data_IF_094270423344
#
_entry.id   IF_094270423344
#
_cell.length_a   1.000
_cell.length_b   1.000
_cell.length_c   1.000
_cell.angle_alpha   90.00
_cell.angle_beta   90.00
_cell.angle_gamma   90.00
#
_symmetry.space_group_name_H-M   'P 1'
#
loop_
_entity.id
_entity.type
_entity.pdbx_description
1 polymer ?
#
# COMPACT_ATOMS: atom_id res chain seq x y z
N UNK A 1 13.45 1.46 3.78
CA UNK A 1 12.12 1.49 4.08
C UNK A 1 10.99 0.17 3.77
N UNK A 2 10.35 -0.32 4.18
CA UNK A 2 9.51 -1.11 3.58
C UNK A 2 7.88 -0.96 4.14
N UNK A 3 7.91 -0.05 5.09
CA UNK A 3 6.54 0.01 5.69
C UNK A 3 6.38 1.49 5.49
N UNK A 4 5.40 2.51 4.99
CA UNK A 4 5.49 3.62 4.97
C UNK A 4 3.99 3.79 5.22
N UNK A 5 3.64 4.60 6.41
CA UNK A 5 2.14 5.09 7.29
C UNK A 5 1.87 6.26 7.13
N UNK A 6 0.64 6.97 6.65
CA UNK A 6 0.22 7.50 6.91
C UNK A 6 -0.60 8.18 8.70
N UNK A 7 0.51 8.37 9.35
CA UNK A 7 -0.11 8.19 10.82
C UNK A 7 -1.31 9.00 11.03
N UNK A 8 -1.71 9.82 10.99
CA UNK A 8 -2.97 10.45 11.44
C UNK A 8 -4.41 9.75 10.79
N UNK A 9 -4.21 9.16 9.59
CA UNK A 9 -5.30 8.16 8.67
C UNK A 9 -5.15 6.65 9.84
N UNK A 10 -3.96 6.70 10.45
CA UNK A 10 -4.31 5.32 11.18
C UNK A 10 -4.63 5.64 12.73
N UNK A 11 -4.72 6.58 13.52
CA UNK A 11 -5.44 7.33 14.34
C UNK A 11 -6.81 7.83 14.69
N UNK A 12 -6.89 8.36 13.12
CA UNK A 12 -8.40 8.84 12.91
C UNK A 12 -9.22 7.93 12.18
N UNK A 13 -9.86 7.04 11.77
CA UNK A 13 -10.83 6.73 10.86
C UNK A 13 -11.24 7.91 10.33
N UNK A 14 -11.72 7.85 8.65
CA UNK A 14 -12.31 8.67 7.60
C UNK A 14 -12.82 9.80 8.87
N UNK A 15 -13.86 9.48 9.24
CA UNK A 15 -14.71 10.36 9.60
C UNK A 15 -14.08 11.33 10.42
N UNK A 16 -13.37 10.67 11.58
CA UNK A 16 -12.60 11.48 12.59
C UNK A 16 -11.27 12.41 12.27
N UNK A 17 -10.69 12.69 10.96
CA UNK A 17 -9.77 13.08 10.20
C UNK A 17 -10.47 14.24 9.93
N UNK A 18 -12.01 14.42 9.90
CA UNK A 18 -12.49 15.89 9.86
C UNK A 18 -12.60 16.92 11.12
N UNK A 19 -12.06 16.04 12.65
CA UNK A 19 -11.90 16.88 13.52
C UNK A 19 -10.18 17.75 13.37
N UNK A 20 -9.61 17.13 12.87
CA UNK A 20 -8.26 17.69 13.12
C UNK A 20 -7.90 19.04 11.82
N UNK A 21 -8.93 19.24 10.65
CA UNK A 21 -9.48 20.23 9.89
C UNK A 21 -10.05 21.22 10.58
N UNK A 22 -10.81 21.08 12.04
CA UNK A 22 -11.38 21.94 12.67
C UNK A 22 -10.99 23.13 12.95
N UNK A 23 -11.52 24.12 13.15
CA UNK A 23 -10.65 25.51 14.24
C UNK A 23 -10.16 25.53 15.34
N UNK A 24 -9.11 25.97 15.60
CA UNK A 24 -8.09 25.44 16.68
C UNK A 24 -9.07 25.05 17.90
N UNK A 25 -10.22 26.04 18.28
CA UNK A 25 -10.83 26.16 19.57
C UNK A 25 -12.27 24.85 19.26
N UNK A 26 -12.37 23.99 18.02
CA UNK A 26 -13.02 22.77 18.44
C UNK A 26 -11.47 21.75 17.97
N UNK A 27 -10.70 21.69 18.24
CA UNK A 27 -9.40 20.93 17.67
C UNK A 27 -9.11 20.00 19.05
N UNK A 28 -9.19 18.99 18.94
CA UNK A 28 -8.71 18.17 20.22
C UNK A 28 -7.34 18.87 21.41
N UNK A 29 -7.41 18.34 22.34
CA UNK A 29 -6.07 18.91 22.88
C UNK A 29 -4.92 18.66 22.41
N UNK A 30 -3.99 19.44 22.31
CA UNK A 30 -2.23 18.84 21.89
C UNK A 30 -1.98 17.98 22.63
N UNK A 31 -2.12 17.71 23.63
CA UNK A 31 -1.67 16.34 24.66
C UNK A 31 -3.12 15.08 23.93
N UNK A 32 -3.57 15.15 23.89
CA UNK A 32 -4.67 14.35 23.25
C UNK A 32 -4.14 13.79 21.77
N UNK A 33 -3.18 14.68 20.70
CA UNK A 33 -2.78 14.19 19.42
C UNK A 33 -1.14 13.42 20.25
N UNK A 34 -0.43 13.99 21.20
CA UNK A 34 0.53 13.46 21.47
C UNK A 34 0.63 12.27 22.00
N UNK A 35 -0.74 12.00 23.05
CA UNK A 35 -1.12 10.53 23.55
C UNK A 35 -1.31 9.31 22.59
N UNK A 36 -2.02 10.25 21.67
CA UNK A 36 -2.39 9.11 20.58
C UNK A 36 -1.45 8.45 19.40
N UNK A 37 -0.01 9.53 19.11
CA UNK A 37 0.96 9.42 18.37
C UNK A 37 1.49 8.09 19.09
N UNK A 38 1.99 8.45 20.72
CA UNK A 38 2.67 8.00 21.61
C UNK A 38 2.01 6.46 21.57
N UNK A 39 0.94 6.14 21.61
CA UNK A 39 -0.34 5.04 21.46
C UNK A 39 0.04 4.33 20.43
N UNK A 40 -0.01 5.14 19.53
CA UNK A 40 0.25 4.15 17.76
C UNK A 40 1.55 3.80 17.92
N UNK A 41 2.55 4.25 17.88
CA UNK A 41 3.76 3.81 18.03
C UNK A 41 3.93 3.02 18.43
N UNK A 42 3.35 2.60 19.98
CA UNK A 42 3.83 1.37 21.30
C UNK A 42 2.90 0.52 20.35
N UNK A 43 1.57 0.56 19.35
CA UNK A 43 1.01 -0.17 19.22
C UNK A 43 1.82 -1.55 18.11
N UNK A 44 2.20 -0.29 17.50
CA UNK A 44 2.92 -0.80 15.74
C UNK A 44 4.71 -0.99 16.42
N UNK A 45 5.04 -1.02 17.23
CA UNK A 45 6.29 -1.58 17.70
C UNK A 45 6.41 -2.95 18.47
N UNK A 46 4.96 -2.92 18.75
CA UNK A 46 4.90 -4.30 19.26
C UNK A 46 4.26 -5.31 18.23
N UNK A 47 3.30 -4.60 17.81
CA UNK A 47 2.58 -5.76 16.20
C UNK A 47 3.65 -5.99 15.69
N UNK A 48 4.71 -5.50 14.78
CA UNK A 48 5.86 -5.59 13.65
C UNK A 48 6.70 -6.18 14.44
N UNK A 49 7.33 -6.07 15.74
CA UNK A 49 8.56 -6.48 16.29
C UNK A 49 10.20 -5.27 16.07
N UNK A 50 10.85 -5.69 16.55
CA UNK A 50 11.54 -5.05 16.28
C UNK A 50 12.49 -4.59 14.93
N UNK A 51 12.63 -5.71 14.25
CA UNK A 51 13.42 -6.16 12.92
C UNK A 51 12.13 -5.23 11.79
N UNK A 52 10.91 -4.86 11.96
CA UNK A 52 10.27 -4.60 10.82
C UNK A 52 9.88 -2.96 11.74
N UNK A 53 9.92 -2.79 12.84
CA UNK A 53 10.31 -1.25 13.21
C UNK A 53 11.05 -0.66 12.59
N UNK A 54 12.11 -1.18 12.65
CA UNK A 54 13.53 -0.60 11.80
C UNK A 54 13.22 -0.63 10.20
N UNK A 55 12.04 -0.86 9.74
CA UNK A 55 12.23 -0.61 8.25
C UNK A 55 10.66 0.27 8.08
N UNK A 56 9.89 0.64 8.73
CA UNK A 56 8.90 1.19 9.32
C UNK A 56 9.08 3.10 9.53
N UNK A 57 8.71 3.35 8.49
CA UNK A 57 8.59 5.78 9.08
C UNK A 57 7.04 5.70 8.80
N UNK A 58 6.57 6.60 9.67
CA UNK A 58 5.13 7.05 9.65
C UNK A 58 5.59 8.56 9.70
N UNK A 59 4.45 8.96 8.76
CA UNK A 59 4.41 10.50 8.28
C UNK A 59 3.20 10.62 8.78
N UNK A 60 3.47 12.19 10.02
CA UNK A 60 2.48 13.31 10.68
C UNK A 60 2.61 14.38 10.17
N UNK A 61 1.40 15.13 10.24
CA UNK A 61 1.52 16.35 9.71
C UNK A 61 2.07 16.95 10.20
N UNK A 62 2.47 18.33 9.94
CA UNK A 62 3.41 19.45 10.46
C UNK A 62 2.93 20.30 11.58
N UNK A 63 1.33 20.42 10.87
CA UNK A 63 0.97 21.76 11.72
C UNK A 63 0.47 21.17 12.69
N UNK A 64 0.36 19.72 13.50
CA UNK A 64 -0.02 19.61 14.89
C UNK A 64 1.52 18.87 15.05
N UNK A 65 2.97 19.11 14.85
CA UNK A 65 3.59 18.96 15.29
C UNK A 65 4.24 19.43 16.98
N UNK A 66 4.62 18.38 18.19
CA UNK A 66 4.70 19.64 19.14
C UNK A 66 5.91 20.81 18.91
N UNK A 67 5.52 21.65 19.70
CA UNK A 67 6.83 22.38 19.28
C UNK A 67 7.94 22.09 20.28
N UNK A 68 9.05 22.38 19.60
CA UNK A 68 10.31 22.00 20.08
C UNK A 68 10.96 20.84 19.74
N UNK A 69 10.32 19.51 19.08
CA UNK A 69 10.53 18.25 18.72
C UNK A 69 11.27 18.58 17.24
N UNK A 70 12.24 17.57 17.29
CA UNK A 70 12.70 17.68 15.57
C UNK A 70 11.91 17.22 14.59
N UNK A 71 11.99 17.51 13.51
CA UNK A 71 11.24 17.02 12.37
C UNK A 71 11.39 15.73 12.06
N UNK A 72 12.70 14.84 12.94
CA UNK A 72 12.79 13.47 12.35
C UNK A 72 13.65 12.80 13.84
N UNK A 73 12.31 11.74 14.09
CA UNK A 73 13.04 11.05 15.26
C UNK A 73 13.22 9.59 14.87
N UNK A 74 13.46 9.05 15.93
CA UNK A 74 13.49 7.57 16.05
C UNK A 74 12.78 7.54 17.85
N UNK A 75 11.75 6.11 17.56
CA UNK A 75 11.05 5.85 18.65
C UNK A 75 10.91 4.28 18.48
N UNK A 76 11.15 3.71 19.63
CA UNK A 76 11.00 2.04 19.50
C UNK A 76 11.52 1.37 17.81
N UNK A 77 12.24 2.42 17.35
CA UNK A 77 12.98 1.62 16.05
C UNK A 77 11.92 2.41 14.93
N UNK A 78 11.07 2.84 15.18
CA UNK A 78 10.16 3.06 14.40
C UNK A 78 10.71 4.60 14.11
N UNK A 79 10.79 4.80 12.39
CA UNK A 79 11.24 6.15 12.32
C UNK A 79 9.89 7.16 12.45
N UNK A 80 9.61 8.43 12.76
CA UNK A 80 8.64 9.70 12.93
C UNK A 80 9.15 10.74 12.34
N UNK A 81 8.72 11.09 11.15
CA UNK A 81 8.66 11.94 10.61
C UNK A 81 7.33 13.01 10.17
N UNK A 82 7.94 14.48 10.70
CA UNK A 82 6.93 15.36 10.84
C UNK A 82 6.58 16.05 9.39
N UNK A 83 6.05 16.23 8.28
CA UNK A 83 5.68 16.96 6.97
C UNK A 83 6.44 18.64 7.09
N UNK A 84 7.27 18.57 7.84
CA UNK A 84 8.05 20.15 8.03
C UNK A 84 8.35 20.85 6.61
N UNK A 85 7.78 21.71 6.08
CA UNK A 85 7.92 22.44 4.85
C UNK A 85 6.95 21.89 3.56
N UNK A 86 6.37 21.13 4.03
CA UNK A 86 5.20 20.52 3.25
C UNK A 86 3.74 21.60 3.82
N UNK A 87 2.88 21.52 2.32
CA UNK A 87 1.51 21.62 3.04
C UNK A 87 0.63 20.58 3.63
N UNK A 88 0.78 19.43 3.38
CA UNK A 88 -0.10 18.43 4.23
C UNK A 88 0.85 17.26 3.78
N UNK A 89 0.54 16.18 4.70
CA UNK A 89 1.39 14.98 5.00
C UNK A 89 1.53 14.11 4.06
N UNK A 90 0.46 14.20 2.70
CA UNK A 90 0.34 13.63 1.79
C UNK A 90 1.30 14.17 0.67
N UNK A 91 1.46 15.52 0.34
CA UNK A 91 2.45 16.02 -0.49
C UNK A 91 4.10 15.09 0.14
N UNK A 92 4.48 14.69 1.27
CA UNK A 92 5.72 14.50 1.99
C UNK A 92 5.71 12.53 1.38
N UNK A 93 4.50 12.40 1.67
CA UNK A 93 4.00 10.80 1.33
C UNK A 93 4.56 10.41 -0.05
N UNK A 94 3.82 11.06 -0.85
CA UNK A 94 3.89 11.21 -2.77
C UNK A 94 5.36 11.22 -2.90
N UNK A 95 6.13 12.42 -2.03
CA UNK A 95 7.53 12.37 -2.52
C UNK A 95 8.31 10.77 -2.38
N UNK A 96 8.21 10.45 -1.25
CA UNK A 96 8.77 9.56 -0.56
C UNK A 96 8.52 7.92 -1.29
N UNK A 97 7.08 7.91 -1.97
CA UNK A 97 6.77 6.83 -2.95
C UNK A 97 7.46 6.84 -3.96
N UNK A 98 7.52 8.17 -4.82
CA UNK A 98 7.40 8.23 -5.88
C UNK A 98 9.72 8.03 -5.72
N UNK A 99 10.15 8.61 -4.24
CA UNK A 99 11.78 8.46 -4.64
C UNK A 99 12.43 7.31 -3.94
N UNK A 100 11.70 6.41 -3.72
CA UNK A 100 11.35 5.14 -3.44
C UNK A 100 12.31 3.97 -4.40
N UNK A 101 13.40 3.33 -3.88
CA UNK A 101 13.99 2.76 -5.30
C UNK A 101 13.18 1.05 -5.66
N UNK A 102 12.71 1.00 -4.34
CA UNK A 102 12.05 -0.62 -4.67
C UNK A 102 11.04 -0.81 -4.33
N UNK A 103 10.24 -0.28 -5.09
CA UNK A 103 8.37 0.32 -4.35
C UNK A 103 7.84 -1.45 -4.67
N UNK A 104 8.29 -2.35 -5.10
CA UNK A 104 7.53 -3.33 -5.49
C UNK A 104 7.70 -4.16 -4.13
N UNK A 105 8.10 -3.70 -3.11
CA UNK A 105 8.92 -3.86 -1.88
C UNK A 105 8.34 -3.30 -0.82
N UNK A 106 7.73 -2.13 -0.81
CA UNK A 106 7.39 -1.24 -0.25
C UNK A 106 5.61 -1.48 0.33
N UNK A 107 5.25 -1.23 1.44
CA UNK A 107 4.04 -0.90 1.49
C UNK A 107 3.60 0.66 2.30
N UNK A 108 2.53 0.75 1.73
CA UNK A 108 2.11 2.09 1.87
C UNK A 108 0.49 2.09 2.61
N UNK A 109 0.50 2.55 3.80
CA UNK A 109 -0.59 2.11 4.76
C UNK A 109 -1.62 3.44 4.94
N UNK A 110 -2.09 4.17 4.24
CA UNK A 110 -3.35 4.83 3.92
C UNK A 110 -4.75 4.77 3.92
N UNK A 111 -5.44 5.27 4.07
CA UNK A 111 -7.05 5.14 4.09
C UNK A 111 -7.18 6.64 2.44
N UNK A 112 -6.08 7.36 2.24
CA UNK A 112 -6.49 8.58 1.51
C UNK A 112 -6.35 7.91 0.06
N UNK A 113 -6.76 8.09 -0.43
CA UNK A 113 -7.55 7.67 -2.39
C UNK A 113 -6.23 8.10 -2.91
N UNK A 114 -5.99 9.82 -2.72
CA UNK A 114 -4.63 10.25 -3.32
C UNK A 114 -3.26 9.47 -3.10
N UNK A 115 -2.97 9.18 -1.74
CA UNK A 115 -1.80 8.44 -1.19
C UNK A 115 -1.84 7.32 -2.00
N UNK A 116 -2.81 6.49 -1.89
CA UNK A 116 -3.15 5.01 -2.75
C UNK A 116 -2.67 5.54 -3.75
N UNK A 117 -3.39 6.03 -4.57
CA UNK A 117 -3.10 6.20 -6.10
C UNK A 117 -1.70 5.98 -6.59
N UNK A 118 -1.42 6.97 -5.63
CA UNK A 118 0.49 7.33 -5.97
C UNK A 118 1.37 6.15 -5.66
N UNK A 119 1.12 5.33 -4.90
CA UNK A 119 1.73 4.23 -4.06
C UNK A 119 1.46 2.67 -5.20
N UNK A 120 0.10 2.59 -6.20
CA UNK A 120 -0.15 1.78 -7.05
C UNK A 120 0.16 2.43 -8.42
N UNK A 121 0.62 3.47 -8.34
CA UNK A 121 1.17 4.08 -10.19
C UNK A 121 2.78 3.48 -9.59
N UNK A 122 3.35 3.27 -8.93
CA UNK A 122 5.25 3.17 -8.81
C UNK A 122 4.89 1.56 -8.54
N UNK A 123 3.61 1.10 -8.29
CA UNK A 123 3.61 -0.83 -7.92
C UNK A 123 4.06 -0.85 -6.65
N UNK A 124 3.66 0.08 -5.63
CA UNK A 124 4.25 -0.33 -4.14
C UNK A 124 2.61 -1.08 -3.74
N UNK A 125 2.18 -1.67 -2.79
CA UNK A 125 1.44 -2.58 -2.13
C UNK A 125 0.61 -1.20 -1.36
N UNK A 126 -0.85 -0.88 -1.69
CA UNK A 126 -1.24 0.22 -1.77
C UNK A 126 -2.48 -0.77 -0.33
N UNK A 127 -2.30 -0.03 1.09
CA UNK A 127 -3.62 -0.70 1.97
C UNK A 127 -4.26 0.10 2.78
N UNK A 128 -5.77 -0.24 2.78
CA UNK A 128 -6.50 0.48 3.90
C UNK A 128 -6.26 0.92 5.13
N UNK A 129 -6.12 1.73 6.26
CA UNK A 129 -5.46 1.51 7.97
C UNK A 129 -6.07 0.83 8.30
N UNK A 130 -7.39 0.81 8.26
CA UNK A 130 -8.34 0.05 9.29
C UNK A 130 -7.90 -1.71 9.55
N UNK A 131 -8.51 -2.35 8.29
CA UNK A 131 -7.77 -4.02 7.49
C UNK A 131 -6.64 -3.87 7.54
N UNK A 132 -5.39 -3.02 7.78
CA UNK A 132 -3.92 -3.34 7.80
C UNK A 132 -3.71 -3.48 9.45
N UNK A 133 -4.38 -2.33 10.15
CA UNK A 133 -4.42 -2.84 11.93
C UNK A 133 -4.90 -3.77 12.67
N UNK A 134 -6.03 -3.79 11.76
CA UNK A 134 -6.78 -5.73 11.92
C UNK A 134 -6.00 -6.57 11.90
N UNK A 135 -5.21 -6.45 10.49
CA UNK A 135 -4.01 -7.94 10.28
C UNK A 135 -2.98 -7.97 11.35
N UNK A 136 -2.64 -6.43 11.66
CA UNK A 136 -1.29 -6.44 12.18
C UNK A 136 -1.92 -7.00 13.80
N UNK A 137 -2.77 -6.21 14.05
CA UNK A 137 -3.45 -6.88 15.68
C UNK A 137 -3.21 -8.90 16.08
N UNK A 138 -3.46 -8.93 14.59
CA UNK A 138 -3.80 -10.65 14.78
C UNK A 138 -2.32 -11.50 14.77
N UNK A 139 -0.99 -10.58 14.46
CA UNK A 139 -0.02 -10.75 14.49
C UNK A 139 0.35 -11.42 12.87
N UNK A 140 -0.27 -10.74 11.93
CA UNK A 140 -0.60 -10.52 10.52
C UNK A 140 -0.11 -9.88 9.76
N UNK A 141 0.31 -8.75 10.04
CA UNK A 141 0.24 -7.59 8.73
C UNK A 141 0.77 -7.63 7.07
N UNK A 142 -0.21 -7.14 6.44
CA UNK A 142 -0.17 -7.58 4.96
C UNK A 142 0.88 -6.44 4.48
N UNK A 143 1.89 -7.37 4.26
CA UNK A 143 3.31 -6.14 3.48
C UNK A 143 3.52 -6.85 1.66
N UNK A 144 4.29 -6.15 1.76
CA UNK A 144 4.79 -6.24 0.01
C UNK A 144 4.74 -7.76 -0.49
N UNK A 145 6.05 -7.86 0.92
CA UNK A 145 6.85 -9.05 0.13
C UNK A 145 6.77 -9.78 1.74
N UNK A 146 6.80 -10.93 2.01
CA UNK A 146 6.68 -11.56 2.65
C UNK A 146 7.85 -11.80 4.07
N UNK A 147 7.41 -11.41 5.69
CA UNK A 147 8.63 -11.28 6.47
C UNK A 147 8.36 -12.45 7.47
N UNK A 148 9.43 -12.83 7.92
CA UNK A 148 11.44 -12.50 7.24
C UNK A 148 11.29 -13.14 5.81
N UNK A 149 12.36 -12.42 5.33
CA UNK A 149 11.93 -12.53 3.64
C UNK A 149 12.47 -13.61 3.79
N UNK A 150 12.01 -14.73 2.63
CA UNK A 150 12.51 -16.47 2.56
C UNK A 150 14.48 -15.96 2.57
N UNK A 151 14.88 -17.10 3.55
CA UNK A 151 16.40 -17.09 3.38
C UNK A 151 16.70 -17.82 2.14
N UNK A 152 17.78 -16.87 1.86
CA UNK A 152 18.50 -17.34 0.25
C UNK A 152 19.33 -18.48 0.35
N UNK A 153 18.43 -19.81 1.48
CA UNK A 153 19.06 -20.55 1.27
C UNK A 153 17.90 -21.66 1.77
N UNK A 154 16.69 -21.12 1.78
CA UNK A 154 15.62 -22.41 1.79
C UNK A 154 15.28 -22.68 0.27
N UNK A 155 15.58 -23.69 0.04
CA UNK A 155 14.89 -24.22 -1.28
C UNK A 155 13.09 -23.56 -1.34
N UNK A 156 12.89 -22.91 -2.55
CA UNK A 156 11.80 -23.11 -2.80
C UNK A 156 11.37 -24.21 -2.54
N UNK A 157 10.37 -25.02 -1.60
CA UNK A 157 9.66 -25.81 -1.67
C UNK A 157 9.22 -25.83 -3.46
N UNK A 158 9.40 -26.90 -4.38
CA UNK A 158 9.20 -26.96 -6.18
C UNK A 158 7.91 -26.66 -5.40
N UNK A 159 7.50 -25.52 -5.83
CA UNK A 159 6.06 -25.51 -6.80
C UNK A 159 6.32 -25.95 -8.66
N UNK A 160 6.06 -27.34 -8.06
CA UNK A 160 6.20 -28.09 -9.05
C UNK A 160 6.52 -27.75 -10.62
N UNK A 161 7.23 -27.62 -10.98
CA UNK A 161 8.00 -27.19 -12.59
C UNK A 161 6.90 -28.20 -13.29
N UNK A 162 6.12 -28.08 -13.87
CA UNK A 162 5.31 -28.64 -14.34
C UNK A 162 6.63 -29.72 -15.43
N UNK A 163 6.04 -31.05 -15.29
CA UNK A 163 6.98 -32.08 -15.29
C UNK A 163 7.40 -32.21 -17.36
N UNK A 164 8.12 -31.72 -17.70
CA UNK A 164 8.32 -31.92 -19.41
C UNK A 164 7.64 -32.86 -20.06
N UNK A 165 7.09 -34.01 -19.26
CA UNK A 165 6.35 -34.94 -19.94
C UNK A 165 4.66 -34.92 -20.21
N UNK A 166 4.23 -33.36 -19.26
CA UNK A 166 2.81 -32.97 -19.36
C UNK A 166 2.97 -32.00 -20.38
N UNK A 167 3.57 -31.55 -21.08
CA UNK A 167 3.79 -30.63 -22.01
C UNK A 167 3.18 -30.81 -23.53
N UNK A 168 3.76 -32.18 -23.58
CA UNK A 168 3.27 -33.36 -24.95
C UNK A 168 1.92 -33.51 -24.81
N UNK A 169 1.25 -34.25 -23.88
CA UNK A 169 0.39 -34.48 -23.34
C UNK A 169 -0.99 -33.40 -23.65
N UNK A 170 -0.49 -32.40 -23.44
CA UNK A 170 -1.27 -30.92 -23.27
C UNK A 170 -1.20 -30.57 -24.95
N UNK A 171 -0.15 -30.84 -25.34
CA UNK A 171 -0.19 -30.34 -27.04
C UNK A 171 -1.13 -31.45 -27.86
N UNK A 172 -1.04 -32.87 -27.74
CA UNK A 172 -1.20 -34.05 -28.35
C UNK A 172 -3.41 -33.76 -27.77
N UNK A 173 -3.23 -33.24 -26.57
CA UNK A 173 -5.18 -32.81 -26.45
C UNK A 173 -5.55 -31.73 -27.33
N UNK A 174 -4.68 -30.73 -27.99
CA UNK A 174 -4.92 -29.47 -28.79
C UNK A 174 -5.05 -29.84 -30.13
N UNK A 175 -4.42 -30.85 -30.51
CA UNK A 175 -4.35 -31.60 -31.85
C UNK A 175 -5.88 -32.45 -32.13
N UNK A 176 -6.38 -32.61 -31.12
CA UNK A 176 -7.80 -33.71 -31.63
C UNK A 176 -8.80 -32.86 -31.49
N UNK A 177 -9.10 -31.68 -31.95
CA UNK A 177 -10.20 -31.46 -31.92
C UNK A 177 -10.62 -31.25 -33.79
N UNK A 178 -11.91 -32.42 -34.10
CA UNK A 178 -12.20 -32.43 -35.68
C UNK A 178 -13.21 -31.61 -36.00
N UNK A 179 -12.71 -30.90 -37.40
CA UNK A 179 -13.50 -30.23 -38.12
C UNK A 179 -14.52 -29.64 -37.60
N UNK A 180 -14.68 -28.37 -37.06
CA UNK A 180 -15.54 -27.90 -37.11
C UNK A 180 -16.18 -27.10 -38.77
N UNK A 181 -17.76 -26.95 -38.88
CA UNK A 181 -17.45 -25.66 -40.35
C UNK A 181 -16.94 -24.63 -40.54
N UNK A 182 -15.85 -24.37 -40.97
CA UNK A 182 -15.95 -22.71 -41.24
C UNK A 182 -16.69 -21.99 -41.48
N UNK A 183 -17.09 -21.47 -40.27
CA UNK A 183 -17.71 -20.11 -40.19
C UNK A 183 -16.86 -19.18 -40.61
N UNK A 184 -17.44 -18.19 -41.94
CA UNK A 184 -16.40 -17.11 -41.82
C UNK A 184 -16.32 -16.06 -41.30
N UNK A 185 -15.51 -15.72 -40.50
CA UNK A 185 -14.82 -15.19 -39.91
C UNK A 185 -15.40 -13.26 -39.91
N UNK A 186 -16.47 -13.01 -40.09
CA UNK A 186 -16.64 -11.59 -40.36
C UNK A 186 -15.62 -10.63 -39.49
N UNK A 187 -14.93 -9.65 -40.48
CA UNK A 187 -13.94 -9.05 -39.82
C UNK A 187 -14.46 -7.67 -38.53
N UNK A 188 -13.51 -8.35 -37.67
CA UNK A 188 -14.04 -7.53 -36.11
C UNK A 188 -14.08 -6.00 -36.65
N UNK A 189 -15.29 -5.67 -36.18
CA UNK A 189 -15.29 -4.34 -36.46
C UNK A 189 -15.49 -3.82 -35.01
N UNK A 190 -15.36 -2.58 -34.56
CA UNK A 190 -15.12 -1.90 -33.43
C UNK A 190 -16.53 -1.15 -32.98
N UNK A 191 -17.18 -1.01 -34.00
CA UNK A 191 -18.81 -0.40 -33.71
C UNK A 191 -19.81 -1.01 -34.19
N UNK A 192 -20.91 -1.23 -33.78
CA UNK A 192 -22.49 -2.12 -34.59
C UNK A 192 -22.52 -1.09 -35.78
N UNK A 193 -23.19 -2.43 -36.84
CA UNK A 193 -23.84 -1.74 -38.06
C UNK A 193 -24.26 -0.39 -38.35
N UNK A 194 -24.33 0.33 -38.83
CA UNK A 194 -24.79 1.84 -38.68
C UNK A 194 -24.61 2.84 -37.52
N UNK A 195 -23.22 2.80 -37.18
CA UNK A 195 -22.79 3.93 -36.26
C UNK A 195 -22.11 4.70 -37.79
N UNK A 196 -22.54 5.88 -37.42
CA UNK A 196 -22.35 7.15 -38.32
C UNK A 196 -22.81 7.57 -39.44
N UNK A 197 -24.02 6.96 -39.98
CA UNK A 197 -24.49 7.11 -40.93
C UNK A 197 -25.38 8.70 -41.07
N UNK A 198 -25.40 9.02 -39.67
CA UNK A 198 -26.03 10.44 -39.85
C UNK A 198 -24.67 11.81 -39.65
N UNK A 199 -24.09 11.55 -39.72
CA UNK A 199 -22.68 12.15 -39.93
C UNK A 199 -22.30 12.84 -41.05
N UNK A 200 -23.23 13.00 -42.07
CA UNK A 200 -23.03 13.62 -43.60
C UNK A 200 -24.21 14.59 -43.91
#
# INVERSE_FOLDING_TARGET
MLILIDGYNVIAPPGRIAMLKLPAHRRPPADWLRDQRNRLVQTLAVGLGPELSRKTTIIFDAADAPPGLPSLMVEQGITIEFSVGYREADDRLEELIAAHHAPKRLTVVSSDHRVQLAARRRGALAVDCEPWLDRLTDGKPLLAIPWPPPSAGSEAEESEKPVAGKVDEWLEAFEMEPDSPQEKRRPWHPFPEGYGEDLL
#
